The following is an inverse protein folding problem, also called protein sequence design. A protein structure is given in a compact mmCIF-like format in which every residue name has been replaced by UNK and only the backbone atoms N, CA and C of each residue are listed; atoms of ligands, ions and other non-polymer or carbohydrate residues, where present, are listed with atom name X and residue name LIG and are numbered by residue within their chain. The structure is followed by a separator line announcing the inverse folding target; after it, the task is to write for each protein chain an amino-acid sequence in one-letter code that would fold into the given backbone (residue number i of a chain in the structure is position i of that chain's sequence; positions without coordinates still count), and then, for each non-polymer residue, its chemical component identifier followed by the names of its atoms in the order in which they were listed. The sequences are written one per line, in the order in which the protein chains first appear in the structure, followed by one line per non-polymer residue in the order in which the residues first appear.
data_IF_589756817523
#
_entry.id   IF_589756817523
#
_cell.length_a   1.000
_cell.length_b   1.000
_cell.length_c   1.000
_cell.angle_alpha   90.00
_cell.angle_beta   90.00
_cell.angle_gamma   90.00
#
_symmetry.space_group_name_H-M   'P 1'
#
loop_
_entity.id
_entity.type
_entity.pdbx_description
1 polymer ?
#
# COMPACT_ATOMS: atom_id res chain seq x y z
N UNK A 1 1.02 25.51 4.39
CA UNK A 1 2.43 24.30 4.33
C UNK A 1 2.42 24.16 2.38
N UNK A 2 3.81 24.07 1.96
CA UNK A 2 3.71 24.36 0.47
C UNK A 2 3.40 22.81 0.04
N UNK A 3 3.04 22.43 -0.80
CA UNK A 3 2.78 21.02 -1.49
C UNK A 3 3.94 20.05 -0.95
N UNK A 4 4.98 20.57 -0.96
CA UNK A 4 6.43 19.36 -1.28
C UNK A 4 6.65 19.05 0.62
N UNK A 5 6.55 20.05 1.47
CA UNK A 5 6.26 19.73 2.96
C UNK A 5 5.23 18.99 3.34
N UNK A 6 4.14 19.42 2.66
CA UNK A 6 3.01 18.55 3.34
C UNK A 6 2.71 17.12 2.77
N UNK A 7 3.80 16.49 1.50
CA UNK A 7 3.36 15.59 0.51
C UNK A 7 4.71 15.06 1.57
N UNK A 8 5.47 15.39 2.02
CA UNK A 8 6.99 14.47 2.79
C UNK A 8 6.02 14.21 4.27
N UNK A 9 5.82 15.07 4.89
CA UNK A 9 4.92 14.96 6.76
C UNK A 9 3.84 14.25 6.13
N UNK A 10 3.27 13.89 5.36
CA UNK A 10 1.91 13.20 4.83
C UNK A 10 2.30 11.86 5.06
N UNK A 11 3.10 11.72 3.96
CA UNK A 11 3.31 10.44 3.57
C UNK A 11 4.47 9.49 4.43
N UNK A 12 5.36 10.61 5.01
CA UNK A 12 6.01 9.90 6.12
C UNK A 12 5.03 9.44 7.19
N UNK A 13 4.56 10.24 7.80
CA UNK A 13 3.63 10.16 8.77
C UNK A 13 2.94 8.41 8.64
N UNK A 14 1.90 8.64 7.10
CA UNK A 14 1.51 7.69 7.00
C UNK A 14 2.33 6.36 6.52
N UNK A 15 3.23 6.43 6.14
CA UNK A 15 4.44 5.10 6.25
C UNK A 15 4.41 4.39 7.50
N UNK A 16 5.13 5.53 8.33
CA UNK A 16 5.49 5.01 9.58
C UNK A 16 4.67 4.52 10.56
N UNK A 17 3.54 5.39 10.66
CA UNK A 17 2.26 4.68 11.53
C UNK A 17 1.84 3.51 10.80
N UNK A 18 1.52 3.24 8.93
CA UNK A 18 0.31 2.45 8.95
C UNK A 18 1.60 1.31 8.87
N UNK A 19 2.54 1.02 8.89
CA UNK A 19 3.79 0.13 9.42
C UNK A 19 4.01 -0.51 10.67
N UNK A 20 4.15 0.71 11.49
CA UNK A 20 4.24 0.04 12.90
C UNK A 20 3.13 -0.08 13.90
N UNK A 21 2.09 1.27 14.17
CA UNK A 21 1.23 0.67 14.47
C UNK A 21 0.15 -0.37 14.92
N UNK A 22 -0.01 -1.06 13.72
CA UNK A 22 -0.28 -2.38 13.86
C UNK A 22 0.48 -3.29 14.15
N UNK A 23 1.51 -3.43 14.10
CA UNK A 23 2.48 -4.33 14.62
C UNK A 23 2.20 -4.15 16.15
N UNK A 24 2.33 -2.75 17.28
CA UNK A 24 1.94 -2.34 18.56
C UNK A 24 0.49 -2.83 18.71
N UNK A 25 -0.03 -2.82 18.12
CA UNK A 25 -1.96 -3.13 18.54
C UNK A 25 -1.99 -4.06 18.38
N UNK A 26 -1.66 -5.32 17.77
CA UNK A 26 -1.38 -6.94 17.23
C UNK A 26 0.04 -7.39 18.46
N UNK A 27 0.39 -6.64 18.97
CA UNK A 27 1.64 -7.18 20.33
C UNK A 27 2.61 -7.77 19.57
N UNK A 28 3.04 -7.78 18.05
CA UNK A 28 4.07 -7.94 17.54
C UNK A 28 5.73 -7.57 17.16
N UNK A 29 5.26 -6.86 17.90
CA UNK A 29 6.48 -5.35 18.22
C UNK A 29 7.64 -5.65 17.68
N UNK A 30 7.95 -7.45 19.03
CA UNK A 30 8.91 -8.37 18.33
C UNK A 30 9.63 -8.31 17.24
N UNK A 31 8.91 -8.38 16.54
CA UNK A 31 8.94 -9.19 14.94
C UNK A 31 10.03 -8.26 14.24
N UNK A 32 10.17 -7.02 14.62
CA UNK A 32 10.62 -5.75 14.18
C UNK A 32 12.60 -5.94 14.54
N UNK A 33 12.28 -6.62 15.85
CA UNK A 33 13.87 -6.51 16.64
C UNK A 33 14.29 -8.60 16.53
N UNK A 34 13.82 -8.85 15.38
CA UNK A 34 14.45 -10.28 14.79
C UNK A 34 15.42 -10.17 14.35
N UNK A 35 16.32 -10.76 14.71
CA UNK A 35 17.78 -11.53 14.31
C UNK A 35 17.72 -11.73 12.50
N UNK A 36 17.97 -10.85 11.71
CA UNK A 36 17.76 -11.03 10.14
C UNK A 36 17.23 -10.47 9.30
N UNK A 37 15.44 -10.93 9.21
CA UNK A 37 14.47 -10.27 8.19
C UNK A 37 14.07 -9.44 9.13
N UNK A 38 13.31 -9.33 10.67
CA UNK A 38 12.93 -8.50 10.95
C UNK A 38 13.66 -7.48 11.17
N UNK A 39 15.02 -7.12 11.56
CA UNK A 39 16.09 -5.43 11.53
C UNK A 39 16.13 -5.23 10.09
N UNK A 40 16.18 -6.18 9.33
CA UNK A 40 16.46 -5.33 7.87
C UNK A 40 15.29 -5.12 7.04
N UNK A 41 14.12 -5.24 7.76
CA UNK A 41 12.89 -5.24 7.34
C UNK A 41 12.67 -3.59 8.05
N UNK A 42 13.29 -3.49 9.54
CA UNK A 42 12.88 -2.19 9.84
C UNK A 42 13.67 -0.97 9.38
N UNK A 43 15.24 -1.37 9.13
CA UNK A 43 16.24 -1.03 8.60
C UNK A 43 15.24 0.00 7.35
N UNK A 44 14.81 -0.82 6.32
CA UNK A 44 13.95 -0.83 5.08
C UNK A 44 13.36 0.88 5.29
N UNK A 45 12.33 0.14 6.06
CA UNK A 45 11.22 1.54 6.76
C UNK A 45 12.15 2.81 7.64
N UNK A 46 13.15 2.57 7.80
CA UNK A 46 13.72 3.79 8.64
C UNK A 46 14.60 4.83 7.11
N UNK A 47 14.94 3.55 6.47
CA UNK A 47 15.39 4.35 4.87
C UNK A 47 14.40 4.67 4.37
N UNK A 48 13.42 4.65 4.26
CA UNK A 48 12.94 5.12 3.31
C UNK A 48 12.36 5.93 3.91
N UNK A 49 11.48 6.09 5.32
CA UNK A 49 11.47 7.37 6.03
C UNK A 49 12.54 9.10 5.55
N UNK A 50 13.73 8.32 5.79
CA UNK A 50 14.92 9.49 5.36
C UNK A 50 14.70 10.00 3.81
N UNK A 51 14.53 8.54 3.04
CA UNK A 51 14.03 9.15 1.73
C UNK A 51 13.02 10.17 1.47
N UNK A 52 11.66 10.14 1.82
CA UNK A 52 10.40 10.84 2.40
C UNK A 52 11.03 12.19 2.37
N UNK A 53 11.93 12.47 3.77
CA UNK A 53 12.53 13.10 4.06
C UNK A 53 13.30 14.16 3.25
N UNK A 54 14.24 13.74 2.83
CA UNK A 54 14.69 14.39 1.56
C UNK A 54 14.32 15.05 0.43
N UNK A 55 13.37 14.14 -0.21
CA UNK A 55 11.98 14.36 -1.30
C UNK A 55 11.92 15.45 -0.53
N UNK A 56 11.18 15.93 0.61
CA UNK A 56 10.17 16.54 1.47
C UNK A 56 11.35 18.16 1.27
N UNK A 57 12.41 17.90 1.96
CA UNK A 57 13.52 19.35 2.05
C UNK A 57 14.07 19.38 0.25
N UNK A 58 13.62 18.49 -0.61
CA UNK A 58 14.05 19.14 -1.52
C UNK A 58 12.34 19.93 -2.32
N UNK A 59 11.42 19.50 -2.40
CA UNK A 59 10.04 20.20 -2.37
C UNK A 59 10.39 21.97 -2.06
N UNK A 60 10.43 21.66 -0.49
CA UNK A 60 10.30 23.05 0.51
C UNK A 60 11.22 23.90 -0.34
N UNK A 61 12.67 23.18 -0.78
CA UNK A 61 13.91 24.39 -0.83
C UNK A 61 13.56 24.70 -2.47
N UNK A 62 12.53 23.89 -3.18
CA UNK A 62 11.91 24.49 -4.53
C UNK A 62 11.21 25.63 -4.01
N UNK A 63 10.04 25.08 -3.23
CA UNK A 63 8.86 26.68 -3.10
C UNK A 63 9.92 27.63 -2.86
N UNK A 64 10.92 27.63 -2.08
CA UNK A 64 11.60 29.32 -1.44
C UNK A 64 12.18 29.82 -2.45
N UNK A 65 12.30 29.00 -3.84
CA UNK A 65 13.27 29.46 -4.64
C UNK A 65 12.29 29.87 -6.31
N UNK A 66 10.82 29.76 -5.34
CA UNK A 66 9.60 30.01 -6.23
C UNK A 66 9.92 31.79 -5.89
N UNK A 67 9.70 32.56 -7.06
CA UNK A 67 8.61 33.93 -6.99
C UNK A 67 7.45 34.29 -5.82
N UNK A 68 7.56 35.24 -4.84
CA UNK A 68 6.13 35.12 -4.14
C UNK A 68 4.96 35.44 -4.92
N UNK A 69 4.89 36.20 -6.32
CA UNK A 69 3.46 35.94 -7.20
C UNK A 69 3.36 34.52 -7.41
N UNK A 70 4.10 33.45 -7.40
CA UNK A 70 3.88 32.41 -7.76
C UNK A 70 3.14 31.34 -6.37
N UNK A 71 4.22 31.91 -5.55
CA UNK A 71 3.87 31.14 -4.47
C UNK A 71 2.53 31.39 -3.70
N UNK A 72 1.81 32.83 -4.46
CA UNK A 72 0.24 33.48 -3.32
C UNK A 72 -0.35 32.68 -4.58
N UNK A 73 -0.30 32.16 -6.22
CA UNK A 73 -0.76 31.50 -6.50
C UNK A 73 -1.52 30.09 -6.54
N UNK A 74 -0.49 29.40 -5.87
CA UNK A 74 -0.27 28.59 -5.16
C UNK A 74 -1.19 27.85 -3.64
N UNK A 75 -0.99 29.22 -3.10
CA UNK A 75 -1.95 28.62 -2.03
C UNK A 75 -2.75 30.10 -1.50
N UNK A 76 -3.54 29.83 -1.96
CA UNK A 76 -5.26 31.06 -0.92
C UNK A 76 -4.78 31.62 0.30
N UNK A 77 -4.61 30.93 1.10
CA UNK A 77 -3.99 31.22 3.00
C UNK A 77 -3.13 30.42 3.28
N UNK A 78 -2.09 31.26 3.61
CA UNK A 78 -0.61 30.85 4.02
C UNK A 78 -0.76 30.45 5.64
N UNK A 79 -0.84 29.36 6.09
CA UNK A 79 -0.91 29.60 7.38
C UNK A 79 0.11 27.92 7.96
N UNK A 80 1.30 28.40 8.41
CA UNK A 80 2.01 27.12 8.37
C UNK A 80 2.11 26.55 9.67
N UNK A 81 1.08 26.78 10.87
CA UNK A 81 0.72 26.27 11.85
C UNK A 81 -0.22 25.02 11.77
N UNK A 82 -1.52 26.02 11.01
CA UNK A 82 -2.48 25.25 10.38
C UNK A 82 -2.48 24.15 9.93
N UNK A 83 -1.83 24.35 8.64
CA UNK A 83 -1.18 23.33 7.52
C UNK A 83 -0.19 22.07 8.30
N UNK A 84 0.75 22.34 9.15
CA UNK A 84 1.09 20.75 9.80
C UNK A 84 0.25 20.45 10.41
N UNK A 85 -0.72 20.94 10.98
CA UNK A 85 -1.12 20.10 11.92
C UNK A 85 -2.57 19.41 11.07
N UNK A 86 -2.83 19.87 10.12
CA UNK A 86 -3.78 19.36 9.17
C UNK A 86 -3.50 18.06 8.33
N UNK A 87 -2.17 18.43 7.78
CA UNK A 87 -1.01 17.40 7.23
C UNK A 87 -0.50 16.02 8.22
N UNK A 88 -0.59 16.43 9.28
CA UNK A 88 -0.24 15.38 10.71
C UNK A 88 -1.33 14.54 10.68
N UNK A 89 -2.85 14.99 10.66
CA UNK A 89 -3.95 14.72 11.05
C UNK A 89 -4.30 13.39 10.01
N UNK A 90 -3.96 13.90 8.60
CA UNK A 90 -4.57 13.74 7.03
C UNK A 90 -3.41 12.09 6.99
N UNK A 91 -2.33 12.30 7.48
CA UNK A 91 -1.12 10.94 7.09
C UNK A 91 -1.51 10.10 8.46
N UNK A 92 -1.71 10.29 9.76
CA UNK A 92 -2.33 9.51 10.47
C UNK A 92 -3.51 8.85 9.96
N UNK A 93 -4.81 9.33 9.58
CA UNK A 93 -6.13 9.34 8.99
C UNK A 93 -5.72 8.41 7.26
N UNK A 94 -4.92 8.90 6.61
CA UNK A 94 -4.62 8.05 5.62
C UNK A 94 -3.99 6.53 6.25
N UNK A 95 -2.95 6.58 7.13
CA UNK A 95 -2.49 5.30 7.45
C UNK A 95 -3.31 4.37 8.06
N UNK A 96 -4.97 4.55 8.26
CA UNK A 96 -6.21 3.99 8.86
C UNK A 96 -6.29 3.29 7.48
N UNK A 97 -6.20 3.31 6.00
CA UNK A 97 -6.19 2.14 5.68
C UNK A 97 -5.69 0.86 5.50
N UNK A 98 -4.53 1.12 5.92
CA UNK A 98 -3.72 -0.01 5.88
C UNK A 98 -4.07 -0.80 7.43
N UNK A 99 -4.45 -0.12 8.27
CA UNK A 99 -4.77 -0.68 9.68
C UNK A 99 -6.19 -1.87 8.91
N UNK A 100 -7.10 -1.23 8.09
CA UNK A 100 -8.68 -2.07 7.66
C UNK A 100 -7.85 -3.55 6.84
N UNK A 101 -6.70 -2.97 5.56
CA UNK A 101 -6.11 -4.13 4.87
C UNK A 101 -5.36 -4.72 5.96
N UNK A 102 -4.73 -4.55 7.13
CA UNK A 102 -3.88 -5.72 7.93
C UNK A 102 -4.90 -6.33 8.88
N UNK A 103 -6.40 -5.34 9.31
CA UNK A 103 -6.95 -5.99 10.06
C UNK A 103 -8.02 -7.48 9.58
N UNK A 104 -8.02 -6.98 8.25
CA UNK A 104 -8.62 -8.26 7.67
C UNK A 104 -8.46 -9.90 7.12
N UNK A 105 -7.29 -10.87 8.35
CA UNK A 105 -6.79 -11.91 7.62
C UNK A 105 -8.04 -12.86 7.53
N UNK A 106 -9.16 -13.16 8.43
CA UNK A 106 -10.09 -13.80 8.40
C UNK A 106 -10.92 -13.35 6.94
N UNK A 107 -11.14 -12.62 6.60
CA UNK A 107 -12.00 -12.61 5.33
C UNK A 107 -10.81 -13.32 4.79
N UNK A 108 -9.40 -12.82 4.03
CA UNK A 108 -8.48 -13.80 3.03
C UNK A 108 -8.71 -14.75 3.34
N UNK A 109 -8.18 -15.53 4.62
CA UNK A 109 -8.24 -16.64 4.57
C UNK A 109 -9.65 -17.64 4.59
N UNK A 110 -11.06 -17.12 4.79
CA UNK A 110 -12.28 -17.62 4.36
C UNK A 110 -12.23 -17.84 2.87
N UNK A 111 -11.71 -16.72 2.53
CA UNK A 111 -11.92 -16.85 1.12
C UNK A 111 -11.08 -17.68 0.16
N UNK A 112 -9.86 -17.91 0.66
CA UNK A 112 -9.18 -18.94 0.04
C UNK A 112 -9.37 -20.95 0.54
N UNK A 113 -9.85 -20.87 1.75
CA UNK A 113 -9.99 -21.99 2.27
C UNK A 113 -11.58 -22.49 2.76
N UNK A 114 -12.28 -21.59 2.12
CA UNK A 114 -14.08 -21.77 2.84
C UNK A 114 -14.21 -20.91 4.01
N UNK A 115 -15.85 -20.34 3.58
CA UNK A 115 -16.38 -19.17 4.71
C UNK A 115 -16.84 -20.03 6.03
N UNK A 116 -16.81 -21.04 5.83
CA UNK A 116 -16.98 -22.12 7.17
C UNK A 116 -15.35 -23.07 8.03
N UNK A 117 -14.60 -22.45 7.53
CA UNK A 117 -13.29 -23.11 7.74
C UNK A 117 -12.74 -22.37 8.84
N UNK A 118 -12.12 -23.11 10.02
CA UNK A 118 -12.04 -22.83 11.47
C UNK A 118 -10.79 -21.93 11.35
N UNK A 119 -10.20 -21.08 12.20
CA UNK A 119 -8.69 -20.28 12.24
C UNK A 119 -8.71 -20.11 13.60
N UNK A 120 -7.48 -20.51 13.91
CA UNK A 120 -6.80 -19.90 14.90
C UNK A 120 -5.38 -19.81 14.75
N UNK A 121 -4.88 -18.13 15.25
CA UNK A 121 -4.20 -17.83 15.41
C UNK A 121 -3.06 -18.16 16.69
N UNK A 122 -1.94 -18.36 15.76
CA UNK A 122 -0.49 -19.05 16.65
C UNK A 122 0.57 -19.18 15.91
N UNK A 123 1.41 -19.60 16.71
CA UNK A 123 2.86 -20.14 16.16
C UNK A 123 3.15 -21.45 15.21
N UNK A 124 4.06 -21.56 14.05
CA UNK A 124 3.98 -22.54 13.59
C UNK A 124 4.15 -23.78 14.47
N UNK A 125 5.19 -23.51 15.22
CA UNK A 125 5.43 -25.01 16.37
C UNK A 125 4.51 -25.48 17.25
N UNK A 126 3.65 -24.86 17.26
CA UNK A 126 2.40 -24.94 18.32
C UNK A 126 0.97 -25.34 17.67
N UNK A 127 0.92 -26.14 17.24
CA UNK A 127 -0.80 -26.41 16.74
C UNK A 127 -1.67 -26.05 17.71
N UNK A 128 -2.90 -25.53 17.65
CA UNK A 128 -3.61 -25.82 18.79
C UNK A 128 -4.24 -27.17 19.43
N UNK A 129 -4.67 -27.52 20.34
CA UNK A 129 -5.08 -28.72 20.65
C UNK A 129 -6.20 -29.07 19.83
N UNK A 130 -7.05 -28.26 19.43
CA UNK A 130 -8.54 -28.43 18.61
C UNK A 130 -8.36 -28.79 17.21
N UNK A 131 -6.64 -28.88 16.89
CA UNK A 131 -6.45 -28.73 15.45
C UNK A 131 -5.12 -30.06 15.13
N UNK A 132 -4.93 -30.42 16.37
CA UNK A 132 -3.67 -30.77 16.91
C UNK A 132 -4.22 -32.48 16.09
N UNK A 133 -3.65 -32.87 15.09
CA UNK A 133 -4.16 -34.43 14.35
C UNK A 133 -5.51 -34.55 13.45
N UNK A 134 -5.84 -33.16 13.32
CA UNK A 134 -6.97 -33.29 12.26
C UNK A 134 -6.61 -33.17 10.66
N UNK A 135 -7.18 -34.04 10.20
CA UNK A 135 -6.80 -34.18 8.57
C UNK A 135 -7.20 -32.85 7.89
N UNK A 136 -5.75 -32.55 7.25
CA UNK A 136 -6.23 -31.40 6.31
C UNK A 136 -5.80 -29.95 6.74
N UNK A 137 -5.42 -29.71 8.11
CA UNK A 137 -5.19 -28.88 8.76
C UNK A 137 -3.82 -27.95 8.21
N UNK A 138 -3.73 -26.81 8.00
CA UNK A 138 -2.63 -25.77 7.44
C UNK A 138 -2.51 -25.15 7.99
N UNK A 139 -0.81 -24.31 8.12
CA UNK A 139 -0.53 -23.11 8.76
C UNK A 139 -0.55 -22.42 7.89
N UNK A 140 -0.85 -21.12 7.88
CA UNK A 140 -0.73 -19.49 7.00
C UNK A 140 0.67 -19.14 7.37
N UNK A 141 1.82 -19.03 7.22
CA UNK A 141 2.94 -18.54 7.57
C UNK A 141 2.38 -16.83 6.93
N UNK A 142 2.17 -16.39 6.12
CA UNK A 142 1.88 -15.08 5.64
C UNK A 142 1.11 -14.80 6.57
N UNK A 143 0.06 -15.21 7.53
CA UNK A 143 -0.59 -14.36 8.11
C UNK A 143 -0.58 -14.95 9.72
N UNK A 144 -0.11 -16.16 9.73
CA UNK A 144 0.67 -16.75 11.19
C UNK A 144 -1.23 -16.99 11.51
N UNK A 145 -1.43 -17.83 11.17
CA UNK A 145 -3.08 -18.41 11.47
C UNK A 145 -3.02 -20.03 11.00
N UNK A 146 -3.14 -21.17 12.04
CA UNK A 146 -3.92 -22.18 11.55
C UNK A 146 -5.26 -22.40 11.43
N UNK A 147 -5.57 -23.11 9.68
CA UNK A 147 -6.54 -23.13 9.42
C UNK A 147 -6.92 -24.66 8.73
N UNK A 148 -8.28 -25.18 9.46
CA UNK A 148 -8.91 -25.79 9.13
C UNK A 148 -10.08 -25.75 8.16
N UNK A 149 -9.45 -26.33 7.11
CA UNK A 149 -10.26 -26.06 5.81
C UNK A 149 -11.23 -26.54 5.70
N UNK A 150 -12.76 -25.56 5.28
CA UNK A 150 -14.21 -26.54 5.22
C UNK A 150 -14.93 -25.99 4.31
N UNK A 151 -14.28 -26.42 2.78
CA UNK A 151 -15.38 -25.33 2.05
C UNK A 151 -16.45 -26.10 1.82
N UNK A 152 -18.23 -25.59 1.81
CA UNK A 152 -18.86 -26.01 1.12
C UNK A 152 -18.92 -26.81 -0.19
N UNK A 153 -20.13 -27.51 -0.36
CA UNK A 153 -19.80 -28.39 -1.61
C UNK A 153 -19.94 -27.04 -2.68
N UNK A 154 -19.78 -27.06 -3.62
CA UNK A 154 -19.95 -25.59 -4.74
C UNK A 154 -19.07 -24.29 -4.40
N UNK A 155 -18.72 -24.29 -3.22
CA UNK A 155 -17.89 -23.00 -2.66
C UNK A 155 -16.90 -22.90 -3.82
N UNK A 156 -16.83 -21.60 -4.54
CA UNK A 156 -15.59 -21.07 -5.39
C UNK A 156 -14.66 -20.47 -4.26
N UNK A 157 -13.33 -21.13 -4.57
CA UNK A 157 -12.43 -20.63 -3.89
C UNK A 157 -11.62 -19.66 -4.32
N UNK A 158 -11.22 -18.77 -3.88
CA UNK A 158 -9.86 -17.69 -4.11
C UNK A 158 -8.36 -18.28 -4.17
N UNK A 159 -7.86 -18.10 -4.64
CA UNK A 159 -6.18 -18.36 -4.94
C UNK A 159 -5.24 -17.57 -4.08
N UNK A 160 -4.47 -17.74 -3.47
CA UNK A 160 -3.60 -17.09 -2.64
C UNK A 160 -3.32 -15.62 -3.16
N UNK A 161 -3.21 -15.54 -4.22
CA UNK A 161 -2.86 -13.96 -5.04
C UNK A 161 -3.58 -13.18 -4.97
N UNK A 162 -4.87 -13.84 -4.85
CA UNK A 162 -6.34 -12.93 -4.83
C UNK A 162 -6.83 -13.15 -3.77
N UNK A 163 -6.67 -13.50 -2.52
CA UNK A 163 -7.66 -13.71 -1.65
C UNK A 163 -7.65 -12.43 -0.27
N UNK A 164 -6.76 -11.07 -0.54
CA UNK A 164 -6.85 -10.37 -0.23
C UNK A 164 -7.64 -8.68 -0.67
N UNK A 165 -8.18 -9.22 -1.67
CA UNK A 165 -9.31 -8.25 -3.05
C UNK A 165 -10.15 -8.54 -1.65
N UNK A 166 -11.02 -9.45 -1.37
CA UNK A 166 -12.29 -9.21 -0.69
C UNK A 166 -12.30 -8.06 0.44
N UNK A 167 -10.97 -7.78 1.00
CA UNK A 167 -10.80 -7.73 2.23
C UNK A 167 -10.21 -5.99 1.42
N UNK A 168 -9.95 -5.67 0.12
CA UNK A 168 -9.87 -4.68 -0.45
C UNK A 168 -11.16 -3.85 -0.64
N UNK A 169 -11.98 -4.40 -1.14
CA UNK A 169 -13.46 -3.87 -1.78
C UNK A 169 -14.03 -3.33 -0.76
N UNK A 170 -13.66 -4.32 0.89
CA UNK A 170 -14.58 -3.96 2.06
C UNK A 170 -13.99 -2.22 2.60
N UNK A 171 -13.08 -2.30 2.66
CA UNK A 171 -12.24 -1.18 2.91
C UNK A 171 -11.79 0.28 1.97
N UNK A 172 -12.25 0.01 0.77
CA UNK A 172 -12.42 1.19 -0.46
C UNK A 172 -13.82 1.39 -0.24
N UNK A 173 -14.58 0.48 -0.49
CA UNK A 173 -16.15 0.81 0.10
C UNK A 173 -16.64 1.96 1.35
N UNK A 174 -16.04 1.92 2.34
CA UNK A 174 -15.94 2.21 3.35
C UNK A 174 -15.43 3.70 2.90
N UNK A 175 -14.55 4.17 2.66
CA UNK A 175 -13.78 5.20 1.57
C UNK A 175 -14.52 5.76 0.68
N UNK A 176 -15.23 4.66 -0.13
CA UNK A 176 -16.52 5.72 -0.84
C UNK A 176 -17.26 6.17 -0.52
N UNK A 177 -17.88 5.58 0.60
CA UNK A 177 -19.01 6.23 1.32
C UNK A 177 -18.90 7.29 1.90
N UNK A 178 -17.66 7.29 2.68
CA UNK A 178 -17.66 8.79 3.27
C UNK A 178 -16.93 9.72 1.98
N UNK A 179 -16.37 9.63 1.14
CA UNK A 179 -15.88 10.55 0.37
C UNK A 179 -17.08 11.03 -0.54
N UNK A 180 -18.05 10.16 -0.96
CA UNK A 180 -19.63 10.30 -2.01
C UNK A 180 -20.20 11.21 -1.30
N UNK A 181 -20.32 10.87 0.52
CA UNK A 181 -21.64 11.74 0.99
C UNK A 181 -20.92 13.30 1.62
N UNK A 182 -19.23 13.43 2.04
CA UNK A 182 -18.62 14.35 1.85
C UNK A 182 -19.14 15.16 0.42
N UNK A 183 -18.89 15.10 -0.64
CA UNK A 183 -18.39 15.37 -2.02
C UNK A 183 -20.15 16.17 -2.38
N UNK A 184 -21.16 15.27 -2.00
CA UNK A 184 -22.45 15.48 -1.64
C UNK A 184 -22.99 16.72 -1.25
N UNK A 185 -22.30 16.82 -0.34
CA UNK A 185 -22.57 17.77 1.03
C UNK A 185 -22.03 19.10 0.33
N UNK A 186 -20.53 18.90 -0.22
CA UNK A 186 -19.93 20.27 -0.47
C UNK A 186 -20.39 20.84 -1.98
N UNK A 187 -21.52 19.67 -2.51
CA UNK A 187 -21.73 20.52 -3.95
C UNK A 187 -23.45 20.98 -3.22
N UNK A 188 -23.83 20.38 -2.57
CA UNK A 188 -25.25 20.94 -1.49
C UNK A 188 -24.81 22.33 -1.29
N UNK A 189 -23.84 22.57 -0.34
CA UNK A 189 -23.18 23.73 0.36
C UNK A 189 -22.73 24.64 -0.59
N UNK A 190 -21.78 24.51 -1.57
CA UNK A 190 -21.44 25.44 -2.86
C UNK A 190 -22.02 26.06 -3.76
N UNK A 191 -23.32 25.32 -4.10
CA UNK A 191 -24.87 25.49 -4.83
C UNK A 191 -23.63 25.00 -6.64
N UNK A 192 -23.21 23.96 -6.45
CA UNK A 192 -22.49 23.67 -7.31
C UNK A 192 -23.00 21.92 -8.67
N UNK A 193 -23.92 22.19 -8.05
CA UNK A 193 -24.94 20.62 -8.60
C UNK A 193 -25.29 20.97 -10.44
N UNK A 194 -25.37 22.19 -9.85
CA UNK A 194 -25.69 22.90 -11.59
C UNK A 194 -24.75 22.96 -12.74
N UNK A 195 -23.16 22.62 -12.29
CA UNK A 195 -22.06 22.93 -12.97
C UNK A 195 -21.81 21.08 -13.72
N UNK A 196 -23.05 20.17 -12.92
CA UNK A 196 -22.84 18.87 -14.07
C UNK A 196 -23.88 18.81 -15.26
N UNK A 197 -24.50 19.59 -14.95
CA UNK A 197 -25.10 19.88 -16.42
C UNK A 197 -25.09 20.99 -17.33
N UNK A 198 -24.03 22.32 -17.10
CA UNK A 198 -24.08 23.13 -17.58
C UNK A 198 -23.38 23.13 -18.96
N UNK A 199 -23.51 23.58 -19.94
CA UNK A 199 -23.65 23.75 -21.62
C UNK A 199 -21.96 24.27 -21.73
N UNK A 200 -20.95 23.69 -22.42
CA UNK A 200 -19.74 24.43 -22.92
C UNK A 200 -18.78 23.43 -21.86
N UNK A 201 -18.63 23.13 -20.94
CA UNK A 201 -18.27 22.30 -20.27
C UNK A 201 -17.82 20.89 -20.69
N UNK A 202 -16.97 20.17 -20.97
CA UNK A 202 -16.73 18.87 -21.04
C UNK A 202 -16.87 17.54 -20.44
N UNK A 203 -18.19 17.89 -20.07
CA UNK A 203 -18.23 17.07 -18.63
C UNK A 203 -17.92 15.60 -19.09
N UNK A 204 -18.44 15.01 -20.09
CA UNK A 204 -18.34 13.80 -20.44
C UNK A 204 -16.68 13.18 -20.25
N UNK A 205 -15.51 14.03 -21.22
CA UNK A 205 -14.32 14.35 -20.99
C UNK A 205 -13.66 14.47 -19.54
N UNK A 206 -14.39 14.98 -18.68
CA UNK A 206 -14.14 15.19 -17.48
C UNK A 206 -14.53 13.86 -16.61
N UNK A 207 -15.50 13.23 -16.63
CA UNK A 207 -16.00 11.51 -16.17
C UNK A 207 -14.84 10.28 -16.95
N UNK A 208 -14.66 10.48 -17.85
CA UNK A 208 -14.00 9.67 -18.56
C UNK A 208 -12.55 9.67 -18.13
N UNK A 209 -11.93 11.03 -17.76
CA UNK A 209 -10.69 11.54 -17.34
C UNK A 209 -10.58 10.67 -15.18
N UNK A 210 -11.82 11.16 -15.28
CA UNK A 210 -12.29 10.41 -13.77
C UNK A 210 -12.14 9.33 -13.18
N UNK A 211 -12.65 8.40 -14.28
CA UNK A 211 -12.78 7.17 -14.12
C UNK A 211 -11.49 6.52 -14.20
N UNK A 212 -10.59 7.19 -15.56
CA UNK A 212 -9.26 6.17 -16.03
C UNK A 212 -8.04 7.03 -14.81
N UNK A 213 -8.45 7.72 -13.82
CA UNK A 213 -7.49 7.97 -12.67
C UNK A 213 -7.94 7.55 -11.71
N UNK A 214 -9.14 6.94 -11.78
CA UNK A 214 -9.90 6.23 -10.45
C UNK A 214 -9.04 4.66 -10.65
N UNK A 215 -9.14 4.08 -11.50
CA UNK A 215 -9.22 3.18 -12.36
C UNK A 215 -7.22 2.41 -12.13
N UNK A 216 -6.33 3.25 -12.74
CA UNK A 216 -4.90 3.61 -11.91
C UNK A 216 -4.91 3.32 -10.78
N UNK A 217 -5.31 4.43 -10.05
CA UNK A 217 -5.40 4.75 -8.56
C UNK A 217 -5.70 3.06 -8.08
N UNK A 218 -6.79 2.77 -8.13
CA UNK A 218 -7.26 1.52 -7.56
C UNK A 218 -6.16 0.17 -8.17
N UNK A 219 -5.85 0.26 -9.27
CA UNK A 219 -4.80 -0.97 -9.74
C UNK A 219 -3.78 -1.29 -8.82
N UNK A 220 -3.16 -0.12 -8.04
CA UNK A 220 -2.00 0.05 -7.12
C UNK A 220 -2.01 -1.45 -6.23
N UNK A 221 -3.58 -1.00 -5.49
CA UNK A 221 -4.03 -1.31 -4.25
C UNK A 221 -4.06 -3.38 -4.63
N UNK A 222 -4.86 -3.50 -5.64
CA UNK A 222 -4.47 -4.76 -6.22
C UNK A 222 -2.88 -5.11 -6.33
N UNK A 223 -2.40 -4.81 -7.36
CA UNK A 223 -1.05 -4.89 -6.94
C UNK A 223 -0.18 -5.56 -5.80
N UNK A 224 -0.44 -4.38 -4.75
CA UNK A 224 -0.29 -4.62 -3.79
C UNK A 224 -0.92 -5.74 -2.95
N UNK A 225 -1.67 -6.04 -2.76
CA UNK A 225 -2.37 -7.23 -1.72
C UNK A 225 -2.52 -8.19 -2.67
N UNK A 226 -2.21 -8.50 -4.02
CA UNK A 226 -2.12 -9.48 -4.61
C UNK A 226 -0.72 -9.87 -4.65
N UNK A 227 0.49 -9.03 -4.36
CA UNK A 227 2.07 -9.16 -3.85
C UNK A 227 2.41 -9.48 -2.19
N UNK A 228 1.65 -8.91 -1.41
CA UNK A 228 1.69 -9.12 -0.21
C UNK A 228 1.69 -11.15 0.39
N UNK A 229 1.16 -11.63 -0.15
CA UNK A 229 0.94 -12.71 0.63
C UNK A 229 2.62 -13.50 -0.22
N UNK A 230 3.50 -12.90 -0.84
CA UNK A 230 4.46 -13.61 -1.87
C UNK A 230 5.65 -13.04 -0.32
N UNK A 231 5.20 -11.87 0.18
CA UNK A 231 6.29 -11.23 1.03
C UNK A 231 6.53 -12.15 2.46
N UNK A 232 5.29 -13.04 2.42
CA UNK A 232 5.86 -13.43 3.78
C UNK A 232 5.47 -12.96 5.47
N UNK A 233 6.22 -13.19 6.32
CA UNK A 233 6.39 -12.79 7.52
C UNK A 233 6.74 -11.27 7.53
N UNK A 234 7.50 -10.81 6.56
CA UNK A 234 7.64 -9.66 6.47
C UNK A 234 6.34 -8.25 5.15
N UNK A 235 5.33 -9.05 5.04
CA UNK A 235 4.84 -8.42 4.56
C UNK A 235 3.92 -7.27 5.03
N UNK A 236 4.31 -6.55 6.10
CA UNK A 236 3.70 -5.71 7.29
C UNK A 236 4.86 -4.26 6.60
N UNK A 237 5.72 -4.68 6.12
CA UNK A 237 7.07 -3.78 5.24
C UNK A 237 6.09 -3.12 3.83
N UNK A 238 5.46 -3.58 3.18
CA UNK A 238 4.58 -3.62 1.87
C UNK A 238 4.10 -2.39 1.67
N UNK A 239 3.57 -1.62 3.03
CA UNK A 239 3.24 -0.38 3.30
C UNK A 239 4.03 0.29 2.82
N UNK A 240 4.90 0.53 3.46
CA UNK A 240 6.28 1.63 3.57
C UNK A 240 6.62 1.63 2.04
N UNK A 241 7.07 0.28 1.58
CA UNK A 241 7.23 0.36 0.08
C UNK A 241 6.63 1.33 -0.98
N UNK A 242 5.19 0.57 -0.61
CA UNK A 242 4.06 1.32 -1.65
C UNK A 242 4.11 2.98 -1.29
N UNK A 243 4.05 3.40 -0.05
CA UNK A 243 4.48 5.11 -0.25
C UNK A 243 5.65 5.08 -0.39
N UNK A 244 6.61 4.91 -0.11
CA UNK A 244 8.41 5.13 -1.25
C UNK A 244 7.77 5.16 -2.69
N UNK A 245 7.24 3.84 -3.54
CA UNK A 245 6.81 3.75 -4.73
C UNK A 245 6.13 5.02 -5.24
N UNK A 246 4.83 5.77 -4.61
CA UNK A 246 4.17 6.57 -4.78
C UNK A 246 5.19 7.89 -5.09
N UNK A 247 5.64 8.01 -3.82
CA UNK A 247 6.64 9.51 -3.83
C UNK A 247 7.87 9.36 -5.35
N UNK A 248 8.48 8.33 -5.25
CA UNK A 248 9.67 8.02 -6.18
C UNK A 248 8.69 7.89 -7.60
N UNK A 249 8.19 7.32 -7.79
CA UNK A 249 7.29 7.67 -9.23
C UNK A 249 6.77 9.26 -9.84
N UNK A 250 5.70 9.46 -8.34
CA UNK A 250 5.81 11.14 -8.79
C UNK A 250 6.69 11.83 -8.69
N UNK A 251 7.78 11.88 -8.22
CA UNK A 251 9.04 12.97 -8.59
C UNK A 251 9.52 12.59 -9.91
N UNK A 252 9.71 11.71 -10.40
CA UNK A 252 10.24 10.64 -11.24
C UNK A 252 9.38 11.55 -12.65
N UNK A 253 7.86 11.84 -12.39
CA UNK A 253 7.63 12.23 -13.50
C UNK A 253 7.18 13.70 -13.52
N UNK A 254 7.49 14.67 -12.28
CA UNK A 254 7.87 15.82 -11.91
C UNK A 254 8.88 16.02 -12.68
N UNK A 255 10.25 15.21 -12.44
CA UNK A 255 11.06 15.48 -13.43
C UNK A 255 11.36 15.23 -15.37
N UNK A 256 10.84 14.17 -15.38
CA UNK A 256 10.25 14.26 -16.91
C UNK A 256 9.27 15.13 -17.42
N UNK A 257 8.60 15.85 -16.43
CA UNK A 257 7.59 16.97 -17.24
C UNK A 257 8.49 18.49 -17.38
N UNK A 258 9.62 18.68 -16.48
CA UNK A 258 10.23 19.51 -16.44
C UNK A 258 10.23 20.47 -15.00
N UNK A 259 9.37 20.37 -14.20
CA UNK A 259 8.84 20.54 -13.00
C UNK A 259 10.21 20.83 -12.14
N UNK A 260 11.50 20.80 -12.08
CA UNK A 260 12.59 20.87 -11.39
C UNK A 260 13.27 21.90 -12.60
N UNK A 261 13.01 22.56 -13.81
CA UNK A 261 14.11 22.95 -14.37
C UNK A 261 14.49 24.62 -13.84
N UNK A 262 15.16 24.92 -13.66
CA UNK A 262 15.59 25.94 -12.76
C UNK A 262 15.95 26.33 -11.65
N UNK A 263 15.48 24.69 -11.09
CA UNK A 263 15.88 24.58 -9.11
C UNK A 263 17.44 24.99 -8.99
N UNK A 264 17.71 25.59 -8.21
CA UNK A 264 19.10 25.01 -7.48
C UNK A 264 20.12 23.49 -7.30
N UNK A 265 21.27 24.02 -7.95
CA UNK A 265 22.29 22.40 -7.57
C UNK A 265 21.59 21.90 -6.03
N UNK A 266 22.04 22.41 -5.30
CA UNK A 266 21.24 21.60 -3.70
C UNK A 266 20.05 21.43 -3.90
N UNK A 267 19.03 22.25 -4.36
CA UNK A 267 17.91 21.35 -4.39
C UNK A 267 17.42 20.27 -5.66
N UNK A 268 17.90 19.97 -6.22
CA UNK A 268 18.28 19.04 -7.40
C UNK A 268 18.53 17.64 -6.42
N UNK A 269 20.17 17.97 -5.63
CA UNK A 269 20.56 17.31 -4.81
C UNK A 269 20.18 16.53 -3.89
N UNK A 270 19.09 17.55 -3.18
CA UNK A 270 18.40 16.81 -2.50
C UNK A 270 17.37 15.85 -2.84
N UNK A 271 16.46 16.29 -4.11
CA UNK A 271 15.90 15.25 -4.71
C UNK A 271 16.53 13.92 -4.94
N UNK A 272 17.70 13.76 -5.72
CA UNK A 272 18.57 12.86 -6.46
C UNK A 272 18.62 12.09 -4.91
N UNK A 273 19.43 12.39 -3.61
CA UNK A 273 19.43 11.17 -2.57
C UNK A 273 18.23 11.12 -2.09
N UNK A 274 17.13 11.81 -1.74
CA UNK A 274 16.31 11.79 -1.43
C UNK A 274 15.59 10.24 -2.74
N UNK A 275 15.72 10.02 -3.75
CA UNK A 275 14.97 9.36 -4.72
C UNK A 275 15.84 7.79 -4.75
N UNK A 276 17.39 8.08 -4.46
CA UNK A 276 17.87 7.05 -3.99
C UNK A 276 17.88 6.57 -2.83
N UNK A 277 17.56 7.27 -1.78
CA UNK A 277 17.19 6.50 -0.83
C UNK A 277 16.14 5.87 -0.89
N UNK A 278 14.94 5.91 -1.31
CA UNK A 278 13.88 5.27 -1.62
C UNK A 278 14.04 4.00 -2.95
N UNK A 279 14.44 3.94 -3.51
CA UNK A 279 15.20 3.05 -4.55
C UNK A 279 15.83 1.99 -3.31
N UNK A 280 17.20 2.61 -3.07
CA UNK A 280 17.78 1.57 -1.45
C UNK A 280 16.97 0.94 -0.47
N UNK A 281 15.33 1.91 -0.17
CA UNK A 281 14.75 0.94 0.96
C UNK A 281 13.69 -0.19 0.23
N UNK A 282 13.44 -0.27 -0.76
CA UNK A 282 12.67 -0.66 -1.70
C UNK A 282 13.48 -2.32 -1.98
N UNK A 283 15.03 -2.10 -2.47
CA UNK A 283 15.69 -3.57 -2.28
C UNK A 283 15.91 -3.92 -1.16
N UNK A 284 16.18 -3.12 0.34
CA UNK A 284 15.91 -3.26 1.80
C UNK A 284 15.13 -4.35 2.36
N UNK A 285 14.18 -3.94 1.65
CA UNK A 285 12.81 -4.42 1.83
C UNK A 285 12.08 -6.13 1.09
N UNK A 286 12.70 -5.90 -0.27
CA UNK A 286 12.71 -7.02 -0.77
C UNK A 286 14.25 -8.45 -0.58
N UNK A 287 15.03 -7.64 0.22
CA UNK A 287 15.87 -8.48 0.70
C UNK A 287 15.38 -9.19 2.21
N UNK A 288 14.68 -8.68 2.79
CA UNK A 288 13.95 -9.06 4.16
C UNK A 288 13.56 -10.19 3.85
N UNK A 289 12.41 -9.83 2.67
CA UNK A 289 12.02 -10.81 1.92
C UNK A 289 12.41 -11.85 1.93
N UNK A 290 13.73 -11.85 1.05
CA UNK A 290 14.24 -13.12 0.95
C UNK A 290 14.59 -13.85 2.55
N UNK A 291 15.26 -13.48 2.89
CA UNK A 291 15.81 -13.40 4.37
C UNK A 291 14.64 -14.43 5.08
N UNK A 292 13.90 -14.01 5.30
CA UNK A 292 12.77 -14.69 6.01
C UNK A 292 12.35 -16.22 4.82
N UNK A 293 12.36 -16.15 3.69
CA UNK A 293 12.25 -17.46 3.35
C UNK A 293 12.95 -18.47 3.29
N UNK A 294 14.44 -17.55 2.83
CA UNK A 294 15.79 -18.50 3.35
C UNK A 294 15.75 -19.19 4.60
N UNK A 295 15.30 -18.33 5.71
CA UNK A 295 15.52 -19.21 6.88
C UNK A 295 14.08 -20.64 7.10
N UNK A 296 13.62 -20.57 5.76
CA UNK A 296 12.25 -21.43 6.25
C UNK A 296 12.85 -22.97 5.30
N UNK A 297 13.72 -22.70 4.39
CA UNK A 297 13.68 -24.06 3.95
C UNK A 297 14.73 -24.82 4.34
N UNK A 298 15.12 -25.77 5.28
CA UNK A 298 15.05 -27.49 4.75
C UNK A 298 14.26 -27.93 5.80
N UNK A 299 13.08 -28.40 5.35
CA UNK A 299 12.26 -29.11 6.38
C UNK A 299 11.17 -30.35 5.25
N UNK A 300 10.99 -29.10 4.09
CA UNK A 300 9.55 -29.61 3.35
C UNK A 300 9.54 -30.42 2.08
N UNK A 301 10.56 -31.31 2.02
CA UNK A 301 10.27 -32.09 0.68
C UNK A 301 9.81 -33.57 1.65
N UNK A 302 8.49 -33.45 1.31
CA UNK A 302 8.17 -35.20 1.91
C UNK A 302 7.02 -34.81 1.89
N UNK A 303 5.96 -34.76 1.24
CA UNK A 303 4.33 -35.02 0.83
C UNK A 303 3.59 -34.38 -0.55
N UNK A 304 3.88 -34.72 -1.26
CA UNK A 304 3.05 -34.32 -2.74
C UNK A 304 1.79 -35.25 -2.56
N UNK A 305 0.98 -33.73 -2.03
CA UNK A 305 -0.41 -33.77 -1.88
C UNK A 305 -0.46 -33.69 -3.46
N UNK A 306 -1.41 -34.40 -4.69
CA UNK A 306 -1.58 -33.94 -6.26
C UNK A 306 -1.96 -32.47 -6.30
N UNK A 307 -1.68 -31.96 -6.56
CA UNK A 307 -2.09 -30.85 -6.66
C UNK A 307 -2.82 -30.47 -8.74
N UNK A 308 -3.77 -30.54 -8.26
CA UNK A 308 -4.98 -30.19 -9.62
C UNK A 308 -4.43 -29.18 -10.26
N UNK A 309 -4.29 -28.75 -11.69
CA UNK A 309 -2.97 -27.91 -12.11
C UNK A 309 -4.23 -27.27 -12.45
N UNK A 310 -3.93 -26.17 -11.68
CA UNK A 310 -4.62 -24.40 -12.11
C UNK A 310 -4.48 -24.23 -13.07
N UNK A 311 -4.86 -24.11 -14.12
CA UNK A 311 -4.50 -23.26 -15.69
C UNK A 311 -4.67 -21.85 -15.19
N UNK A 312 -3.44 -21.21 -15.31
CA UNK A 312 -3.74 -19.79 -15.09
C UNK A 312 -4.62 -18.85 -16.07
N UNK A 313 -5.72 -18.85 -16.10
CA UNK A 313 -6.25 -17.70 -17.05
C UNK A 313 -5.38 -16.38 -17.09
N UNK A 314 -4.19 -15.91 -16.77
CA UNK A 314 -3.33 -15.08 -16.82
C UNK A 314 -2.46 -14.54 -17.96
N UNK A 315 -2.32 -16.22 -17.96
CA UNK A 315 -1.17 -16.46 -19.20
C UNK A 315 -1.64 -16.05 -20.88
N UNK A 316 -2.83 -15.85 -20.52
CA UNK A 316 -3.83 -15.64 -22.19
C UNK A 316 -3.75 -14.25 -22.21
N UNK A 317 -3.39 -13.26 -21.15
CA UNK A 317 -3.18 -12.12 -21.04
C UNK A 317 -1.54 -11.40 -21.53
N UNK A 318 -0.86 -11.77 -21.07
CA UNK A 318 0.54 -11.55 -21.43
C UNK A 318 0.99 -12.46 -22.91
N UNK A 319 0.21 -13.08 -23.34
CA UNK A 319 0.56 -13.57 -24.96
C UNK A 319 -0.07 -12.65 -25.62
N UNK A 320 -1.10 -11.77 -25.15
CA UNK A 320 -1.27 -10.87 -26.50
C UNK A 320 -1.20 -9.18 -26.79
N UNK A 321 0.46 -9.49 -26.06
CA UNK A 321 1.25 -8.41 -26.14
C UNK A 321 2.66 -8.56 -27.00
N UNK A 322 2.91 -9.32 -27.73
CA UNK A 322 4.13 -9.53 -28.76
C UNK A 322 3.55 -9.45 -30.07
N UNK A 323 4.19 -8.34 -30.35
CA UNK A 323 4.00 -7.67 -31.73
C UNK A 323 4.17 -8.62 -32.92
N UNK A 324 3.48 -8.67 -33.68
CA UNK A 324 3.78 -9.96 -34.84
C UNK A 324 4.83 -8.95 -35.92
N UNK A 325 5.70 -9.14 -35.85
CA UNK A 325 7.05 -8.72 -37.33
C UNK A 325 6.86 -9.72 -38.03
#
# INVERSE_FOLDING_TARGET
VGGGVGLALGCGLCSAAGTIIPKVINQEIGLLFEPGAGITSFMGVLVSIAGIVFVGMAGMSKENELPEEEKKKAVAEFNFKKGILVVLFSGLMSASLNFGLQGGPDIELKAQYGSESTLVKGDEKNAPPDMAGAVGVVYDKSRGFWVLPKAAAGETLTSQTWRGIPVLVVALLGGFAVNFLWCLYLNFKNKTLSDYTKSGIPIAGNFVFAAIAGAIWCSQFICFKTGEPAMGPTAYVGWSVLMAAQILFSSLLGVMLGEWKGTSSKTRSLLVVGLLLLVASSVVAGYSGYLSQSKTAPALIEEVVPVVPQTPLLYHFCVLIEPAV
#
